data_IF_747857757478
#
_entry.id   IF_747857757478
#
_cell.length_a   1.000
_cell.length_b   1.000
_cell.length_c   1.000
_cell.angle_alpha   90.00
_cell.angle_beta   90.00
_cell.angle_gamma   90.00
#
_symmetry.space_group_name_H-M   'P 1'
#
loop_
_entity.id
_entity.type
_entity.pdbx_description
1 polymer ?
#
# COMPACT_ATOMS: atom_id res chain seq x y z
N UNK A 1 -50.51 26.15 -21.22
CA UNK A 1 -50.51 25.99 -20.07
C UNK A 1 -49.69 24.45 -19.57
N UNK A 2 -49.88 23.56 -20.57
CA UNK A 2 -48.86 22.05 -20.74
C UNK A 2 -47.51 21.46 -20.89
N UNK A 3 -46.81 22.96 -21.21
CA UNK A 3 -45.34 22.75 -21.71
C UNK A 3 -44.53 23.22 -20.27
N UNK A 4 -45.05 23.73 -18.93
CA UNK A 4 -44.69 24.30 -18.14
C UNK A 4 -44.36 23.13 -16.75
N UNK A 5 -44.97 22.12 -17.15
CA UNK A 5 -44.66 21.46 -16.20
C UNK A 5 -43.50 20.33 -16.31
N UNK A 6 -42.77 20.15 -16.97
CA UNK A 6 -42.16 19.47 -17.91
C UNK A 6 -40.26 19.77 -17.28
N UNK A 7 -39.99 21.24 -16.62
CA UNK A 7 -38.73 21.54 -16.14
C UNK A 7 -38.90 21.76 -14.67
N UNK A 8 -39.65 21.61 -14.13
CA UNK A 8 -39.59 20.84 -12.67
C UNK A 8 -39.10 19.38 -12.35
N UNK A 9 -39.25 18.86 -13.15
CA UNK A 9 -38.73 16.93 -13.17
C UNK A 9 -37.47 16.57 -12.93
N UNK A 10 -37.10 17.54 -13.53
CA UNK A 10 -34.97 17.38 -14.19
C UNK A 10 -34.23 18.00 -13.23
N UNK A 11 -34.61 18.23 -11.81
CA UNK A 11 -34.14 19.24 -10.56
C UNK A 11 -33.90 17.64 -9.56
N UNK A 12 -34.02 16.64 -9.65
CA UNK A 12 -34.21 15.36 -8.55
C UNK A 12 -33.22 14.55 -9.28
N UNK A 13 -32.32 15.11 -9.96
CA UNK A 13 -31.17 14.09 -10.46
C UNK A 13 -30.22 13.71 -8.79
N UNK A 14 -30.16 12.29 -8.75
CA UNK A 14 -29.36 12.26 -7.25
C UNK A 14 -28.21 12.44 -7.76
N UNK A 15 -27.71 13.19 -6.48
CA UNK A 15 -26.10 13.93 -7.04
C UNK A 15 -25.33 12.54 -7.06
N UNK A 16 -24.99 11.98 -8.00
CA UNK A 16 -23.77 11.05 -7.87
C UNK A 16 -22.57 11.33 -7.06
N UNK A 17 -22.59 10.42 -5.85
CA UNK A 17 -21.48 10.54 -4.71
C UNK A 17 -20.47 10.64 -5.74
N UNK A 18 -19.72 11.16 -5.71
CA UNK A 18 -17.86 10.58 -6.26
C UNK A 18 -17.41 9.47 -5.56
N UNK A 19 -17.67 8.61 -5.97
CA UNK A 19 -16.91 7.53 -5.40
C UNK A 19 -15.43 8.00 -5.36
N UNK A 20 -15.21 7.98 -3.71
CA UNK A 20 -13.89 8.50 -2.90
C UNK A 20 -13.07 7.52 -3.61
N UNK A 21 -12.21 8.36 -4.33
CA UNK A 21 -10.86 7.47 -5.04
C UNK A 21 -10.41 6.53 -4.00
N UNK A 22 -10.25 5.81 -3.37
CA UNK A 22 -9.09 5.28 -2.80
C UNK A 22 -7.84 5.97 -2.18
N UNK A 23 -7.06 6.38 -1.56
CA UNK A 23 -5.91 6.86 -1.37
C UNK A 23 -4.79 6.44 -1.81
N UNK A 24 -4.76 4.88 -1.97
CA UNK A 24 -3.78 3.81 -2.21
C UNK A 24 -4.29 3.19 -3.36
N UNK A 25 -5.09 3.58 -4.05
CA UNK A 25 -5.23 3.24 -5.51
C UNK A 25 -4.21 2.74 -6.22
N UNK A 26 -2.85 3.85 -6.07
CA UNK A 26 -2.00 4.06 -7.14
C UNK A 26 -0.98 3.31 -6.66
N UNK A 27 -1.06 2.68 -5.87
CA UNK A 27 -0.04 1.24 -5.04
C UNK A 27 -0.12 0.03 -5.19
N UNK A 28 -1.53 -0.34 -5.94
CA UNK A 28 -1.87 -1.14 -6.60
C UNK A 28 -0.88 -2.31 -7.22
N UNK A 29 -0.47 -3.45 -6.82
CA UNK A 29 0.30 -4.29 -7.25
C UNK A 29 1.40 -4.71 -6.65
N UNK A 30 2.54 -5.15 -7.11
CA UNK A 30 3.98 -5.60 -6.81
C UNK A 30 5.19 -3.84 -6.76
N UNK A 31 5.76 -4.54 -5.95
CA UNK A 31 6.95 -3.19 -5.45
C UNK A 31 7.99 -4.11 -5.05
N UNK A 32 9.13 -4.08 -5.56
CA UNK A 32 10.36 -4.31 -5.82
C UNK A 32 11.23 -3.53 -4.64
N UNK A 33 11.87 -4.23 -4.43
CA UNK A 33 13.73 -3.22 -3.86
C UNK A 33 13.95 -3.29 -2.49
N UNK A 34 14.22 -2.26 -2.05
CA UNK A 34 14.24 -1.75 -0.95
C UNK A 34 15.70 -2.27 -0.40
N UNK A 35 16.68 -3.07 -1.57
CA UNK A 35 18.28 -2.68 -1.42
C UNK A 35 19.04 -2.24 -2.75
N UNK A 36 20.10 -1.79 -2.25
CA UNK A 36 20.38 -0.63 -3.22
C UNK A 36 21.59 -1.67 -4.16
N UNK A 37 21.81 -1.04 -5.48
CA UNK A 37 20.92 0.13 -6.17
C UNK A 37 19.41 -1.37 -6.72
N UNK A 38 18.39 0.00 -6.78
CA UNK A 38 17.29 -0.59 -7.29
C UNK A 38 17.37 -1.16 -8.49
N UNK A 39 17.45 -2.20 -8.95
CA UNK A 39 17.82 -2.39 -10.49
C UNK A 39 16.35 -2.77 -11.07
N UNK A 40 16.43 -2.23 -12.23
CA UNK A 40 15.22 -3.06 -13.28
C UNK A 40 15.69 -3.69 -13.82
N UNK A 41 14.40 -5.12 -13.34
CA UNK A 41 14.81 -6.52 -14.23
C UNK A 41 13.44 -6.56 -15.01
N UNK A 42 13.72 -7.70 -15.48
CA UNK A 42 12.09 -8.43 -16.01
C UNK A 42 10.99 -8.83 -14.87
N UNK A 43 9.69 -8.77 -14.98
CA UNK A 43 8.94 -9.07 -14.53
C UNK A 43 8.94 -10.37 -13.29
N UNK A 44 9.52 -11.58 -13.82
CA UNK A 44 10.10 -12.62 -13.02
C UNK A 44 11.41 -12.59 -12.13
N UNK A 45 12.30 -11.40 -12.10
CA UNK A 45 13.20 -11.39 -11.46
C UNK A 45 12.77 -10.14 -10.78
N UNK A 46 11.68 -9.33 -10.58
CA UNK A 46 11.19 -8.43 -9.92
C UNK A 46 10.35 -9.84 -8.58
N UNK A 47 9.92 -10.38 -8.91
CA UNK A 47 9.36 -11.10 -7.75
C UNK A 47 10.13 -12.19 -6.58
N UNK A 48 11.38 -12.04 -7.43
CA UNK A 48 12.05 -12.76 -6.75
C UNK A 48 13.02 -12.26 -5.79
N UNK A 49 13.10 -11.00 -5.26
CA UNK A 49 13.32 -10.10 -4.25
C UNK A 49 12.36 -9.59 -3.16
N UNK A 50 13.07 -8.62 -2.21
CA UNK A 50 11.85 -8.47 -1.04
C UNK A 50 10.86 -7.35 -1.76
N UNK A 51 9.95 -7.94 -1.67
CA UNK A 51 8.67 -7.47 -2.04
C UNK A 51 7.40 -6.88 -1.33
N UNK A 52 6.73 -5.37 -1.84
CA UNK A 52 5.52 -5.44 -1.28
C UNK A 52 4.31 -5.65 -2.19
N UNK A 53 3.64 -6.32 -2.16
CA UNK A 53 2.25 -6.15 -2.77
C UNK A 53 0.90 -5.60 -2.01
N UNK A 54 0.31 -4.04 -2.66
CA UNK A 54 -0.53 -3.46 -1.84
C UNK A 54 -2.32 -4.17 -3.01
N UNK A 55 -2.72 -4.17 -2.08
CA UNK A 55 -4.33 -4.93 -2.51
C UNK A 55 -5.21 -3.52 -2.01
N UNK A 56 -6.27 -3.43 -2.19
CA UNK A 56 -7.39 -3.24 -1.78
C UNK A 56 -7.72 -2.90 -0.01
N UNK A 57 -7.47 -4.02 0.25
CA UNK A 57 -7.33 -4.30 2.13
C UNK A 57 -6.85 -5.39 2.75
N UNK A 58 -5.55 -5.70 2.32
CA UNK A 58 -4.38 -6.20 2.65
C UNK A 58 -3.13 -5.64 1.89
N UNK A 59 -2.11 -5.59 2.66
CA UNK A 59 -0.43 -5.64 1.95
C UNK A 59 0.20 -7.17 2.77
N UNK A 60 0.55 -7.51 1.81
CA UNK A 60 1.55 -8.49 1.98
C UNK A 60 3.41 -7.74 1.65
N UNK A 61 4.29 -8.48 2.09
CA UNK A 61 5.24 -8.09 2.46
C UNK A 61 6.13 -9.45 2.65
N UNK A 62 7.67 -9.81 1.95
CA UNK A 62 8.36 -10.09 2.45
C UNK A 62 10.03 -9.64 2.51
N UNK A 63 10.70 -9.69 3.15
CA UNK A 63 11.91 -9.21 3.56
C UNK A 63 13.31 -10.76 2.90
N UNK A 64 14.22 -9.81 2.86
CA UNK A 64 15.53 -11.02 3.10
C UNK A 64 15.79 -11.52 4.13
N UNK A 65 15.49 -11.36 5.53
CA UNK A 65 15.38 -11.62 6.51
C UNK A 65 13.93 -12.79 7.23
N UNK A 66 13.09 -12.78 5.93
CA UNK A 66 11.62 -13.46 6.31
C UNK A 66 11.26 -13.71 4.94
N UNK A 67 11.62 -14.64 4.36
CA UNK A 67 11.45 -15.19 3.20
C UNK A 67 9.71 -15.51 3.10
N UNK A 68 8.77 -15.20 3.82
CA UNK A 68 7.82 -15.73 4.10
C UNK A 68 6.97 -14.46 3.81
N UNK A 69 5.68 -14.81 3.05
CA UNK A 69 4.77 -13.96 3.15
C UNK A 69 3.82 -12.92 4.29
N UNK A 70 4.49 -12.10 4.70
CA UNK A 70 3.32 -11.53 5.94
C UNK A 70 2.18 -10.88 5.72
N UNK A 71 1.11 -11.06 5.91
CA UNK A 71 0.09 -10.09 5.60
C UNK A 71 -0.40 -9.24 6.83
N UNK A 72 -0.74 -8.31 6.41
CA UNK A 72 -1.62 -7.26 7.12
C UNK A 72 -2.68 -6.81 6.49
N UNK A 73 -3.62 -7.26 7.39
CA UNK A 73 -4.73 -5.97 7.22
C UNK A 73 -5.09 -5.15 7.41
N UNK A 74 -5.34 -4.06 6.00
CA UNK A 74 -5.89 -2.58 6.21
C UNK A 74 -6.81 -2.28 7.13
N UNK A 75 -6.99 -1.63 8.28
CA UNK A 75 -8.00 -1.11 9.29
C UNK A 75 -8.60 0.67 8.23
N UNK A 76 -7.71 1.29 8.09
CA UNK A 76 -7.66 2.46 7.54
C UNK A 76 -6.78 3.14 6.40
N UNK A 77 -7.17 3.92 5.48
CA UNK A 77 -5.70 4.16 4.62
C UNK A 77 -6.24 5.97 4.73
N UNK A 78 -5.08 7.05 5.00
CA UNK A 78 -5.48 8.47 5.23
C UNK A 78 -4.47 8.74 4.22
N UNK A 79 -4.60 9.71 2.90
CA UNK A 79 -3.76 10.69 2.35
C UNK A 79 -3.17 11.52 3.07
N UNK A 80 -1.68 11.58 2.59
CA UNK A 80 -0.72 12.72 3.31
C UNK A 80 -0.13 13.48 1.79
N UNK A 81 0.60 14.86 2.18
CA UNK A 81 1.09 15.21 1.46
C UNK A 81 1.54 14.76 0.57
N UNK A 82 2.94 14.07 0.92
CA UNK A 82 3.76 13.28 0.58
C UNK A 82 3.73 11.89 0.04
N UNK A 83 2.56 11.12 0.08
CA UNK A 83 1.43 9.85 -0.65
C UNK A 83 0.19 9.35 0.64
N UNK A 84 0.89 8.06 1.50
CA UNK A 84 -0.10 7.37 2.40
C UNK A 84 -0.21 7.18 3.45
N UNK A 85 -0.62 7.25 4.59
CA UNK A 85 -0.39 6.54 5.59
C UNK A 85 -1.86 5.04 6.05
N UNK A 86 -1.16 4.17 6.09
CA UNK A 86 -1.65 2.81 6.49
C UNK A 86 -1.88 2.75 7.87
N UNK A 87 -3.48 3.02 8.51
CA UNK A 87 -3.03 1.84 10.05
C UNK A 87 -3.51 0.08 9.42
N UNK A 88 -2.71 -0.84 10.03
CA UNK A 88 -3.29 -2.38 10.22
C UNK A 88 -4.21 -2.52 11.34
N UNK A 89 -4.48 -3.49 11.05
CA UNK A 89 -5.40 -4.78 12.53
C UNK A 89 -4.22 -4.81 13.24
N UNK A 90 -3.77 -4.87 14.62
CA UNK A 90 -3.24 -5.43 15.38
C UNK A 90 -3.10 -6.88 15.37
N UNK A 91 -1.89 -7.68 15.09
CA UNK A 91 -1.57 -9.08 14.76
C UNK A 91 -1.57 -9.73 16.18
N UNK A 92 -2.18 -10.96 16.61
CA UNK A 92 -1.85 -11.47 18.10
C UNK A 92 -0.19 -11.88 17.92
N UNK A 93 0.59 -11.35 18.82
CA UNK A 93 1.93 -11.91 19.12
C UNK A 93 2.11 -13.51 19.29
N UNK A 94 2.57 -14.10 18.62
CA UNK A 94 2.96 -15.61 19.38
C UNK A 94 3.69 -15.41 20.09
N UNK A 95 2.83 -15.95 21.30
CA UNK A 95 3.79 -16.29 22.93
C UNK A 95 4.38 -17.62 22.96
N UNK A 96 5.62 -17.39 22.80
CA UNK A 96 6.72 -18.12 22.88
C UNK A 96 8.02 -17.99 23.06
N UNK A 97 8.31 -19.44 23.72
CA UNK A 97 9.95 -18.95 23.90
C UNK A 97 11.39 -19.08 22.64
N UNK A 98 10.60 -19.20 21.34
CA UNK A 98 11.11 -18.77 19.91
C UNK A 98 10.42 -18.51 19.15
N UNK A 99 9.19 -17.47 19.76
CA UNK A 99 8.88 -16.51 18.75
C UNK A 99 9.76 -15.26 18.73
N UNK A 100 10.63 -15.59 17.55
CA UNK A 100 11.00 -13.99 16.61
C UNK A 100 10.06 -13.03 16.81
N UNK A 101 9.78 -11.87 16.72
CA UNK A 101 8.98 -10.81 16.32
C UNK A 101 8.73 -10.41 14.49
N UNK A 102 9.66 -11.72 14.01
CA UNK A 102 10.31 -11.28 12.61
C UNK A 102 8.79 -11.18 11.69
N UNK A 103 8.77 -10.23 10.89
CA UNK A 103 7.88 -10.40 10.17
C UNK A 103 6.42 -9.76 10.28
N UNK A 104 6.22 -9.36 11.43
CA UNK A 104 4.49 -8.34 11.68
C UNK A 104 4.52 -7.29 11.26
N UNK A 105 5.92 -6.69 10.80
CA UNK A 105 5.40 -5.21 10.36
C UNK A 105 6.89 -4.71 9.17
N UNK A 106 7.13 -3.42 9.33
CA UNK A 106 8.12 -3.38 8.24
C UNK A 106 9.25 -2.84 8.86
N UNK A 107 9.76 -2.54 9.44
CA UNK A 107 11.04 -2.85 10.35
C UNK A 107 10.89 -0.92 10.61
N UNK A 108 9.50 -0.72 10.99
CA UNK A 108 9.13 0.92 11.41
C UNK A 108 9.29 1.19 12.54
N UNK A 109 8.77 2.50 13.51
CA UNK A 109 8.72 2.68 14.74
C UNK A 109 6.90 1.67 15.04
N UNK A 110 6.53 1.83 14.77
CA UNK A 110 5.02 0.80 15.02
C UNK A 110 4.79 0.05 14.16
N UNK A 111 4.73 -1.59 14.34
CA UNK A 111 4.64 -2.23 13.29
C UNK A 111 3.06 -2.05 12.42
N UNK A 112 2.12 -1.55 13.31
CA UNK A 112 0.67 -1.23 12.63
C UNK A 112 0.59 -0.14 12.42
N UNK A 113 1.72 0.68 11.69
CA UNK A 113 1.61 2.02 10.85
C UNK A 113 2.76 2.12 9.78
N UNK A 114 2.13 2.13 8.72
CA UNK A 114 2.87 2.01 7.38
C UNK A 114 2.99 3.59 6.62
N UNK A 115 3.85 4.22 6.42
CA UNK A 115 4.04 5.61 5.88
C UNK A 115 4.54 5.28 4.76
N UNK A 116 3.79 5.74 3.20
CA UNK A 116 4.32 5.29 1.93
C UNK A 116 4.12 6.27 1.11
N UNK A 117 5.65 7.30 0.98
CA UNK A 117 6.33 8.46 0.29
C UNK A 117 5.88 8.38 -1.17
N UNK A 118 5.33 9.08 -2.02
CA UNK A 118 5.17 8.67 -3.39
C UNK A 118 6.64 9.37 -3.91
N UNK A 119 7.36 9.05 -4.22
CA UNK A 119 8.89 9.54 -5.48
C UNK A 119 8.37 10.31 -6.68
N UNK A 120 9.33 11.47 -7.14
CA UNK A 120 8.83 11.71 -8.72
C UNK A 120 9.35 10.87 -9.56
N UNK A 121 9.98 10.20 -9.17
CA UNK A 121 9.88 8.70 -10.43
C UNK A 121 9.35 8.06 -10.76
N UNK A 122 8.09 7.68 -9.77
CA UNK A 122 6.86 6.38 -9.84
C UNK A 122 7.62 5.71 -8.58
N UNK A 123 8.83 5.96 -8.00
CA UNK A 123 9.34 4.96 -6.89
C UNK A 123 8.42 5.29 -5.93
N UNK A 124 8.42 4.32 -4.68
CA UNK A 124 7.80 5.17 -3.29
C UNK A 124 9.11 4.32 -2.40
N UNK A 125 8.70 5.05 -1.12
CA UNK A 125 9.35 4.72 0.02
C UNK A 125 8.92 4.98 1.07
N UNK A 126 9.79 3.88 2.28
CA UNK A 126 8.77 3.56 4.09
C UNK A 126 10.34 4.33 4.64
N UNK A 127 9.80 5.53 4.60
CA UNK A 127 10.96 6.01 5.50
C UNK A 127 10.63 5.79 7.12
N UNK A 128 12.42 6.03 7.33
CA UNK A 128 12.63 4.90 8.67
C UNK A 128 11.77 3.34 8.95
N UNK A 129 11.66 2.83 7.61
CA UNK A 129 11.80 1.54 8.09
C UNK A 129 12.73 0.85 7.90
N UNK A 130 13.41 -0.20 8.43
CA UNK A 130 14.93 -0.84 8.16
C UNK A 130 14.75 -2.34 7.84
N UNK A 131 13.43 -2.49 7.68
CA UNK A 131 13.16 -3.70 6.47
C UNK A 131 13.57 -3.53 4.88
N UNK A 132 13.57 -1.81 4.50
CA UNK A 132 13.05 -1.74 2.81
C UNK A 132 13.91 0.29 3.08
N UNK A 133 14.88 -0.13 3.18
CA UNK A 133 15.61 1.11 3.50
C UNK A 133 15.91 1.76 2.60
N UNK A 134 15.68 1.21 1.15
CA UNK A 134 15.69 1.94 -0.07
C UNK A 134 14.27 2.02 -0.70
N UNK A 135 14.46 2.77 -1.54
CA UNK A 135 13.02 2.89 -2.75
C UNK A 135 12.71 1.71 -3.66
N UNK A 136 11.52 1.50 -3.52
CA UNK A 136 10.83 0.22 -4.27
C UNK A 136 10.33 0.95 -5.61
N UNK A 137 10.29 -0.05 -6.80
CA UNK A 137 9.99 -0.26 -8.06
C UNK A 137 9.11 -0.84 -8.21
N UNK A 138 7.77 -0.33 -8.94
CA UNK A 138 6.87 -1.09 -9.72
C UNK A 138 7.21 -2.36 -10.23
N UNK A 139 6.66 -3.43 -10.53
CA UNK A 139 6.93 -4.48 -11.10
C UNK A 139 6.14 -4.28 -11.93
N UNK A 140 4.76 -3.46 -12.30
CA UNK A 140 4.02 -3.34 -13.52
C UNK A 140 4.32 -3.12 -14.45
N UNK A 141 5.55 -1.50 -13.98
CA UNK A 141 5.81 -0.93 -15.39
C UNK A 141 7.65 -1.07 -16.03
N UNK A 142 7.76 -2.63 -15.46
CA UNK A 142 9.22 -3.27 -15.84
C UNK A 142 8.65 -4.39 -17.26
#
# INVERSE_FOLDING_TARGET
MRRLLLALLLSLAPAAGQAQSEPHAFLFGSWTGGLMPPTREGRTACLARPTVIFTRDIVLHVTLLDPTYQERIIETVRATPDGVEFRFRPVARPQGPIARLAGVGFGCGDPNVLRVQRLAGGEIAFPGCIDFPSPLVSCMDQ
#
